data_IF_614480824059
#
_entry.id   IF_614480824059
#
_cell.length_a   1.000
_cell.length_b   1.000
_cell.length_c   1.000
_cell.angle_alpha   90.00
_cell.angle_beta   90.00
_cell.angle_gamma   90.00
#
_symmetry.space_group_name_H-M   'P 1'
#
loop_
_entity.id
_entity.type
_entity.pdbx_description
1 polymer ?
#
# COMPACT_ATOMS: atom_id res chain seq x y z
N UNK A 1 -13.71 -9.47 17.92
CA UNK A 1 -13.37 -10.83 17.74
C UNK A 1 -13.33 -10.70 16.34
N UNK A 2 -12.36 -10.55 15.38
CA UNK A 2 -12.77 -10.05 13.69
C UNK A 2 -12.98 -11.55 13.00
N UNK A 3 -14.08 -11.95 12.29
CA UNK A 3 -14.12 -13.28 11.68
C UNK A 3 -13.48 -13.69 10.92
N UNK A 4 -12.67 -14.88 11.06
CA UNK A 4 -12.36 -15.66 10.56
C UNK A 4 -12.09 -15.96 8.90
N UNK A 5 -12.48 -14.89 7.95
CA UNK A 5 -13.32 -15.21 6.93
C UNK A 5 -12.27 -14.50 5.56
N UNK A 6 -11.48 -13.50 6.17
CA UNK A 6 -10.14 -12.93 5.83
C UNK A 6 -9.17 -13.71 5.45
N UNK A 7 -8.81 -14.56 4.51
CA UNK A 7 -7.59 -15.48 4.17
C UNK A 7 -6.76 -14.49 4.08
N UNK A 8 -6.29 -13.46 4.22
CA UNK A 8 -5.01 -12.51 4.02
C UNK A 8 -5.27 -11.52 3.45
N UNK A 9 -5.67 -9.97 3.76
CA UNK A 9 -5.54 -8.87 2.68
C UNK A 9 -4.01 -8.23 2.75
N UNK A 10 -3.67 -8.55 0.84
CA UNK A 10 -2.65 -7.61 0.81
C UNK A 10 -2.66 -6.47 0.34
N UNK A 11 -2.03 -5.28 1.75
CA UNK A 11 -1.90 -3.83 1.37
C UNK A 11 -0.70 -3.65 0.23
N UNK A 12 -0.57 -2.81 -0.60
CA UNK A 12 0.08 -1.89 -1.36
C UNK A 12 0.25 -0.57 -1.43
N UNK A 13 1.71 -0.09 -0.44
CA UNK A 13 1.84 1.00 -0.94
C UNK A 13 2.38 1.36 -2.23
N UNK A 14 2.10 1.90 -3.03
CA UNK A 14 2.65 2.81 -4.38
C UNK A 14 3.00 3.90 -4.10
N UNK A 15 3.74 4.38 -4.75
CA UNK A 15 4.62 5.56 -5.24
C UNK A 15 3.64 6.09 -6.57
N UNK A 16 3.18 6.95 -6.30
CA UNK A 16 2.57 7.63 -7.97
C UNK A 16 3.40 8.99 -8.25
N UNK A 17 4.49 9.34 -7.85
CA UNK A 17 5.55 10.17 -8.37
C UNK A 17 6.10 9.97 -10.10
N UNK A 18 5.16 10.03 -11.29
CA UNK A 18 5.47 10.26 -12.45
C UNK A 18 4.47 9.84 -13.40
N UNK A 19 4.97 9.21 -14.60
CA UNK A 19 4.06 8.53 -16.20
C UNK A 19 3.53 7.95 -15.11
N UNK A 20 4.16 6.57 -14.26
CA UNK A 20 3.27 5.56 -13.83
C UNK A 20 3.38 5.13 -12.59
N UNK A 21 2.57 4.76 -11.57
CA UNK A 21 2.81 4.25 -10.50
C UNK A 21 3.52 2.91 -10.48
N UNK A 22 4.40 2.99 -9.25
CA UNK A 22 5.57 2.59 -9.15
C UNK A 22 5.20 1.91 -7.34
N UNK A 23 5.27 0.43 -6.77
CA UNK A 23 5.20 -0.40 -6.19
C UNK A 23 6.32 -0.26 -5.36
N UNK A 24 6.26 -0.14 -4.42
CA UNK A 24 6.57 0.69 -2.98
C UNK A 24 7.26 -0.13 -2.18
N UNK A 25 6.09 -0.79 -1.09
CA UNK A 25 5.99 -2.15 -0.25
C UNK A 25 5.23 -2.87 -0.46
N UNK A 26 4.89 -3.50 -0.14
CA UNK A 26 4.03 -5.13 -0.04
C UNK A 26 3.54 -5.52 1.62
N UNK A 27 2.48 -5.12 2.05
CA UNK A 27 2.15 -5.68 3.84
C UNK A 27 1.17 -6.55 3.66
N UNK A 28 1.16 -8.18 4.15
CA UNK A 28 -0.12 -8.53 4.36
C UNK A 28 -0.57 -8.05 5.65
N UNK A 29 -1.85 -8.14 6.44
CA UNK A 29 -3.03 -8.13 7.06
C UNK A 29 -4.35 -8.95 7.05
N UNK A 30 -4.35 -9.17 8.64
CA UNK A 30 -5.44 -10.01 8.88
C UNK A 30 -6.23 -9.72 9.30
N UNK A 31 -6.68 -7.70 9.13
CA UNK A 31 -7.36 -7.26 9.52
C UNK A 31 -7.38 -5.90 8.21
N UNK A 32 -7.83 -4.94 8.19
CA UNK A 32 -8.44 -3.94 7.84
C UNK A 32 -7.22 -2.69 7.62
N UNK A 33 -6.24 -3.07 8.08
CA UNK A 33 -5.34 -1.74 8.16
C UNK A 33 -3.81 -2.16 8.56
N UNK A 34 -2.65 -1.62 8.60
CA UNK A 34 -1.31 -2.05 8.25
C UNK A 34 -0.95 -0.62 8.12
N UNK A 35 0.34 -0.37 8.93
CA UNK A 35 1.59 0.01 8.79
C UNK A 35 2.67 0.12 7.59
N UNK A 36 2.94 0.60 6.46
CA UNK A 36 4.35 0.68 5.89
C UNK A 36 4.98 1.59 6.63
N UNK A 37 6.21 0.80 7.37
CA UNK A 37 7.78 1.56 7.87
C UNK A 37 8.72 1.94 6.80
N UNK A 38 8.97 3.17 6.26
CA UNK A 38 10.11 3.50 5.63
C UNK A 38 11.34 3.93 5.96
N UNK A 39 12.10 3.00 6.42
CA UNK A 39 13.42 3.28 7.01
C UNK A 39 14.43 3.41 5.89
N UNK A 40 15.58 4.31 6.75
CA UNK A 40 16.79 4.99 6.04
C UNK A 40 15.97 5.62 4.60
N UNK A 41 15.45 7.11 5.18
CA UNK A 41 15.25 7.89 4.38
C UNK A 41 15.90 8.56 3.87
N UNK A 42 15.83 8.75 2.57
CA UNK A 42 16.54 9.65 1.19
C UNK A 42 15.68 10.83 0.96
N UNK A 43 16.05 11.54 0.11
CA UNK A 43 15.62 12.72 -0.81
C UNK A 43 14.58 11.68 -1.81
N UNK A 44 14.78 10.67 -2.29
CA UNK A 44 14.15 10.24 -3.25
C UNK A 44 13.04 9.24 -2.64
N UNK A 45 12.86 9.26 -1.36
CA UNK A 45 11.88 8.81 -0.90
C UNK A 45 10.88 9.84 -0.75
N UNK A 46 11.27 10.93 -1.12
CA UNK A 46 9.88 12.50 -1.29
C UNK A 46 9.25 12.22 -2.32
N UNK A 47 7.43 12.12 -2.58
CA UNK A 47 6.81 11.62 -3.44
C UNK A 47 5.29 11.86 -3.34
N UNK A 48 4.50 11.56 -4.35
CA UNK A 48 2.94 10.73 -4.01
C UNK A 48 2.82 9.49 -3.44
N UNK A 49 2.16 9.43 -2.39
CA UNK A 49 2.15 7.86 -2.06
C UNK A 49 0.24 7.30 -1.97
N UNK A 50 0.31 6.81 -2.85
CA UNK A 50 -1.08 6.28 -2.39
C UNK A 50 -1.74 4.30 -2.06
N UNK A 51 -2.36 4.24 -1.36
CA UNK A 51 -2.34 2.88 -0.78
C UNK A 51 -3.69 1.80 -1.78
N UNK A 52 -3.64 0.87 -1.94
CA UNK A 52 -5.11 -0.16 -2.53
C UNK A 52 -4.12 -1.70 -1.86
N UNK A 53 -5.74 -2.32 -1.70
CA UNK A 53 -5.75 -3.41 -1.19
C UNK A 53 -6.15 -4.59 -2.17
N UNK A 54 -5.30 -5.73 -2.26
CA UNK A 54 -5.62 -6.91 -3.14
C UNK A 54 -5.99 -8.37 -2.76
N UNK A 55 -7.46 -8.63 -2.71
CA UNK A 55 -8.32 -9.78 -2.25
C UNK A 55 -7.47 -11.04 -3.44
N UNK A 56 -7.54 -12.09 -2.67
CA UNK A 56 -7.22 -13.51 -2.94
C UNK A 56 -8.47 -14.10 -3.25
N UNK A 57 -9.57 -13.99 -4.07
CA UNK A 57 -10.52 -15.12 -4.05
C UNK A 57 -11.16 -15.95 -5.40
N UNK A 58 -11.20 -17.11 -5.02
CA UNK A 58 -11.75 -17.76 -5.86
C UNK A 58 -10.33 -18.61 -6.93
N UNK A 59 -9.44 -17.93 -6.24
CA UNK A 59 -8.34 -18.03 -7.75
C UNK A 59 -8.15 -16.72 -8.24
N UNK A 60 -8.99 -15.64 -8.20
CA UNK A 60 -8.74 -14.23 -8.69
C UNK A 60 -8.35 -13.61 -7.85
N UNK A 61 -7.25 -12.20 -8.24
CA UNK A 61 -7.02 -10.98 -7.39
C UNK A 61 -7.47 -9.93 -7.94
N UNK A 62 -8.19 -9.49 -6.59
CA UNK A 62 -9.21 -8.25 -7.28
C UNK A 62 -8.72 -7.32 -6.03
N UNK A 63 -8.30 -6.30 -6.71
CA UNK A 63 -8.17 -4.49 -6.33
C UNK A 63 -8.79 -3.81 -5.97
N UNK A 64 -8.73 -2.85 -5.02
CA UNK A 64 -9.58 -2.14 -4.79
C UNK A 64 -9.16 -1.15 -5.65
N UNK A 65 -9.91 -0.21 -5.64
CA UNK A 65 -9.05 1.72 -6.28
C UNK A 65 -8.00 1.61 -5.41
N UNK A 66 -7.54 2.92 -6.15
CA UNK A 66 -6.23 4.00 -4.96
C UNK A 66 -7.10 4.28 -4.21
N UNK A 67 -6.61 4.48 -3.06
CA UNK A 67 -6.96 5.26 -2.10
C UNK A 67 -6.54 6.88 -2.64
N UNK A 68 -7.16 7.78 -1.90
CA UNK A 68 -5.96 9.52 -2.12
C UNK A 68 -5.46 9.59 -1.67
N UNK A 69 -4.21 10.07 -3.04
CA UNK A 69 -2.97 10.10 -2.53
C UNK A 69 -2.56 11.50 -1.51
N UNK A 70 -1.44 10.98 -0.46
CA UNK A 70 -0.39 11.49 0.05
C UNK A 70 0.75 12.05 -0.19
N UNK A 71 1.13 13.54 -0.47
CA UNK A 71 2.01 13.92 -0.32
C UNK A 71 3.53 14.32 0.81
N UNK A 72 4.20 13.38 0.56
CA UNK A 72 5.30 13.15 1.36
C UNK A 72 6.63 13.72 0.75
N UNK A 73 7.42 14.89 1.57
CA UNK A 73 8.60 15.45 1.02
C UNK A 73 9.50 15.42 2.58
N UNK A 74 10.67 14.66 1.72
CA UNK A 74 11.86 14.77 2.78
C UNK A 74 12.45 15.92 2.83
N UNK A 75 12.47 16.65 4.28
CA UNK A 75 13.63 17.88 4.38
C UNK A 75 14.67 17.58 5.32
N UNK A 76 16.27 18.30 4.73
CA UNK A 76 17.66 17.82 5.50
C UNK A 76 18.15 19.18 5.13
#
# INVERSE_FOLDING_TARGET
MAPAIFSGVIFLLVKADGAAPRLYQTAQSAGFAITFAIANITHDDSGRYCCLYQLKQEGALLNSSESDSVLVTVTG
#
